data_IF_540787855871
#
_entry.id   IF_540787855871
#
_cell.length_a   1.000
_cell.length_b   1.000
_cell.length_c   1.000
_cell.angle_alpha   90.00
_cell.angle_beta   90.00
_cell.angle_gamma   90.00
#
_symmetry.space_group_name_H-M   'P 1'
#
loop_
_entity.id
_entity.type
_entity.pdbx_description
1 polymer ?
#
# COMPACT_ATOMS: atom_id res chain seq x y z
N UNK A 1 9.14 -18.96 -14.24
CA UNK A 1 8.51 -17.17 -13.43
C UNK A 1 9.41 -17.48 -11.85
N UNK A 2 9.76 -16.33 -12.21
CA UNK A 2 11.16 -15.84 -11.09
C UNK A 2 10.15 -15.97 -9.20
N UNK A 3 10.66 -15.83 -8.31
CA UNK A 3 10.77 -15.87 -6.81
C UNK A 3 10.14 -13.66 -7.06
N UNK A 4 11.07 -13.04 -7.75
CA UNK A 4 10.42 -11.98 -7.66
C UNK A 4 9.38 -11.75 -8.53
N UNK A 5 8.98 -12.44 -9.37
CA UNK A 5 7.86 -12.46 -10.12
C UNK A 5 6.80 -12.60 -9.56
N UNK A 6 6.74 -13.55 -9.02
CA UNK A 6 5.63 -14.13 -8.32
C UNK A 6 5.47 -13.32 -7.22
N UNK A 7 6.36 -12.91 -6.23
CA UNK A 7 6.21 -11.71 -5.40
C UNK A 7 5.26 -10.70 -5.75
N UNK A 8 5.63 -9.98 -7.12
CA UNK A 8 5.06 -8.54 -8.00
C UNK A 8 4.09 -8.73 -7.88
N UNK A 9 3.52 -10.18 -8.45
CA UNK A 9 2.20 -10.80 -8.52
C UNK A 9 1.37 -10.69 -7.48
N UNK A 10 1.81 -11.30 -6.50
CA UNK A 10 1.24 -11.22 -5.55
C UNK A 10 0.69 -9.90 -4.62
N UNK A 11 1.28 -8.99 -5.20
CA UNK A 11 1.34 -7.53 -4.68
C UNK A 11 0.24 -6.91 -5.78
N UNK A 12 0.41 -7.06 -6.84
CA UNK A 12 -0.57 -6.37 -7.92
C UNK A 12 -2.02 -7.25 -7.56
N UNK A 13 -2.47 -8.49 -7.04
CA UNK A 13 -3.54 -8.86 -7.18
C UNK A 13 -3.64 -8.63 -5.34
N UNK A 14 -3.28 -8.55 -4.87
CA UNK A 14 -3.60 -7.81 -3.16
C UNK A 14 -5.19 -7.02 -3.40
N UNK A 15 -4.39 -6.15 -4.14
CA UNK A 15 -4.47 -4.57 -4.28
C UNK A 15 -5.94 -4.63 -5.49
N UNK A 16 -6.03 -5.37 -6.56
CA UNK A 16 -6.45 -4.95 -7.99
C UNK A 16 -6.82 -6.38 -8.23
N UNK A 17 -6.45 -7.31 -7.58
CA UNK A 17 -7.07 -9.11 -8.23
C UNK A 17 -6.50 -8.90 -9.34
N UNK A 18 -7.49 -10.73 -9.46
CA UNK A 18 -8.28 -11.34 -8.49
C UNK A 18 -7.27 -12.25 -7.77
N UNK A 19 -7.84 -12.75 -6.65
CA UNK A 19 -7.44 -12.97 -5.55
C UNK A 19 -8.29 -14.43 -5.17
N UNK A 20 -7.53 -15.64 -4.84
CA UNK A 20 -8.80 -16.83 -5.32
C UNK A 20 -9.17 -16.99 -3.22
N UNK A 21 -8.78 -16.24 -2.42
CA UNK A 21 -9.65 -16.60 -1.35
C UNK A 21 -10.55 -15.27 -0.66
N UNK A 22 -11.10 -14.42 -1.87
CA UNK A 22 -12.00 -13.17 -1.78
C UNK A 22 -11.40 -12.30 -2.58
N UNK A 23 -12.42 -11.16 -2.17
CA UNK A 23 -11.80 -9.69 -2.86
C UNK A 23 -10.51 -9.05 -2.47
N UNK A 24 -10.22 -8.51 -3.80
CA UNK A 24 -8.94 -7.60 -3.56
C UNK A 24 -9.27 -6.23 -3.05
N UNK A 25 -8.15 -5.28 -2.55
CA UNK A 25 -8.67 -4.38 -2.02
C UNK A 25 -9.43 -3.19 -2.64
N UNK A 26 -9.45 -3.38 -3.91
CA UNK A 26 -10.28 -2.44 -4.92
C UNK A 26 -11.66 -2.96 -4.79
N UNK A 27 -11.90 -4.28 -4.73
CA UNK A 27 -13.35 -4.59 -4.53
C UNK A 27 -13.46 -4.13 -3.48
N UNK A 28 -13.25 -4.27 -2.34
CA UNK A 28 -13.77 -3.91 -0.97
C UNK A 28 -13.97 -2.35 -0.64
N UNK A 29 -13.18 -1.50 -1.82
CA UNK A 29 -13.34 -0.39 -1.63
C UNK A 29 -14.56 0.28 -2.81
N UNK A 30 -15.01 -0.40 -3.59
CA UNK A 30 -16.07 0.00 -4.68
C UNK A 30 -17.19 0.13 -4.29
N UNK A 31 -17.70 1.50 -4.47
CA UNK A 31 -19.36 1.49 -4.10
C UNK A 31 -19.07 2.56 -2.49
N UNK A 32 -17.91 2.64 -2.22
CA UNK A 32 -17.48 3.01 -0.57
C UNK A 32 -17.85 4.48 -0.81
N UNK A 33 -18.61 5.29 -0.66
CA UNK A 33 -18.95 6.53 -0.31
C UNK A 33 -17.38 7.38 0.47
N UNK A 34 -17.79 8.56 0.16
CA UNK A 34 -16.15 9.03 0.69
C UNK A 34 -16.82 10.05 1.84
N UNK A 35 -17.81 10.00 2.44
CA UNK A 35 -18.67 10.10 3.74
C UNK A 35 -18.08 8.95 4.60
N UNK A 36 -18.46 7.80 4.45
CA UNK A 36 -18.14 6.91 4.83
C UNK A 36 -16.68 6.15 5.03
N UNK A 37 -16.02 6.22 4.06
CA UNK A 37 -14.36 6.36 4.36
C UNK A 37 -13.93 7.24 5.06
N UNK A 38 -14.72 8.06 5.26
CA UNK A 38 -14.13 9.10 6.35
C UNK A 38 -14.84 9.24 7.81
N UNK A 39 -15.73 8.60 7.95
CA UNK A 39 -16.48 7.84 9.23
C UNK A 39 -15.77 7.15 10.05
N UNK A 40 -15.80 7.57 11.40
CA UNK A 40 -15.35 6.73 12.85
C UNK A 40 -16.68 6.37 13.50
N UNK A 41 -17.27 4.96 12.74
CA UNK A 41 -17.87 4.64 13.04
C UNK A 41 -17.66 4.07 14.80
N UNK A 42 -16.20 3.57 14.63
CA UNK A 42 -15.57 2.71 15.89
C UNK A 42 -15.01 3.57 16.47
N UNK A 43 -14.88 3.90 18.01
CA UNK A 43 -14.08 4.78 18.78
C UNK A 43 -12.94 4.48 18.93
N UNK A 44 -11.89 5.16 19.09
CA UNK A 44 -10.70 5.05 18.92
C UNK A 44 -9.84 4.08 17.68
N UNK A 45 -10.69 3.75 16.56
CA UNK A 45 -10.05 3.05 15.50
C UNK A 45 -9.88 3.67 14.45
N UNK A 46 -9.19 3.51 13.25
CA UNK A 46 -9.26 4.55 12.30
C UNK A 46 -10.00 4.22 11.40
N UNK A 47 -10.36 5.44 10.38
CA UNK A 47 -11.59 5.33 9.56
C UNK A 47 -10.94 4.54 8.37
N UNK A 48 -11.77 4.42 7.35
CA UNK A 48 -11.13 3.37 5.63
C UNK A 48 -10.31 4.14 5.16
N UNK A 49 -10.51 5.42 5.25
CA UNK A 49 -9.76 6.78 4.14
C UNK A 49 -8.20 6.26 5.23
N UNK A 50 -8.38 6.61 6.52
CA UNK A 50 -7.10 6.59 7.03
C UNK A 50 -6.20 5.18 6.68
N UNK A 51 -7.03 4.26 6.77
CA UNK A 51 -6.36 2.56 6.35
C UNK A 51 -5.80 3.10 5.19
N UNK A 52 -6.42 3.27 3.93
CA UNK A 52 -5.64 3.21 2.65
C UNK A 52 -4.89 4.36 3.01
N UNK A 53 -4.37 5.22 3.40
CA UNK A 53 -3.43 5.97 3.54
C UNK A 53 -2.49 5.68 4.07
N UNK A 54 -2.64 4.72 4.89
CA UNK A 54 -1.39 4.35 5.55
C UNK A 54 -1.13 2.95 4.64
N UNK A 55 -1.81 1.84 4.06
CA UNK A 55 -1.28 0.97 3.50
C UNK A 55 -0.72 1.81 1.81
N UNK A 56 -1.27 2.64 1.15
CA UNK A 56 -0.24 3.62 0.39
C UNK A 56 1.09 3.91 0.73
N UNK A 57 1.23 5.23 1.86
CA UNK A 57 2.45 4.76 2.47
C UNK A 57 3.32 3.92 2.78
N UNK A 58 3.22 3.03 3.44
CA UNK A 58 4.11 1.90 3.50
C UNK A 58 4.60 0.74 2.39
N UNK A 59 3.74 1.00 1.11
CA UNK A 59 3.60 0.35 -0.42
C UNK A 59 4.93 1.56 -0.68
N UNK A 60 4.97 2.42 -0.34
CA UNK A 60 6.01 3.56 -0.98
C UNK A 60 7.28 3.38 0.17
N UNK A 61 6.99 3.72 1.45
CA UNK A 61 8.36 2.78 1.84
C UNK A 61 9.24 1.57 1.88
N UNK A 62 8.19 0.67 1.43
CA UNK A 62 8.77 -0.55 0.91
C UNK A 62 9.67 -0.22 -0.02
N UNK A 63 8.87 0.37 -1.26
CA UNK A 63 9.88 0.88 -2.43
C UNK A 63 10.83 1.47 -2.23
N UNK A 64 10.70 2.28 -1.50
CA UNK A 64 12.06 3.07 -1.07
C UNK A 64 13.12 2.32 -0.47
N UNK A 65 12.99 1.52 0.53
CA UNK A 65 13.90 0.62 0.72
C UNK A 65 14.24 -0.23 0.27
N UNK A 66 13.71 -1.26 -0.35
CA UNK A 66 13.88 -2.10 -1.93
C UNK A 66 15.39 -1.73 -2.39
N UNK A 67 14.78 0.17 -2.50
CA UNK A 67 16.33 1.13 -3.32
C UNK A 67 17.36 1.16 -2.46
N UNK A 68 17.15 0.79 -1.27
CA UNK A 68 18.56 0.92 -0.78
C UNK A 68 18.13 1.99 0.80
N UNK A 69 17.08 3.03 0.41
CA UNK A 69 16.85 3.81 1.67
C UNK A 69 16.66 3.37 2.92
N UNK A 70 17.55 4.31 3.83
CA UNK A 70 16.98 3.72 5.28
C UNK A 70 16.11 4.73 6.14
N UNK A 71 14.73 4.42 5.90
CA UNK A 71 13.21 4.77 6.40
C UNK A 71 13.41 4.52 7.59
N UNK A 72 12.57 5.33 8.66
CA UNK A 72 12.15 4.66 9.65
C UNK A 72 11.34 6.02 9.93
N UNK A 73 10.04 5.77 9.37
CA UNK A 73 8.82 6.75 9.01
C UNK A 73 8.03 7.41 10.63
N UNK A 74 8.42 8.78 10.73
CA UNK A 74 7.83 9.32 11.67
C UNK A 74 6.14 8.93 11.76
N UNK A 75 4.95 9.51 13.40
CA UNK A 75 4.43 8.84 13.54
C UNK A 75 3.26 9.48 12.09
N UNK A 76 3.20 10.64 11.69
CA UNK A 76 2.69 11.40 10.74
C UNK A 76 2.95 10.71 8.84
N UNK A 77 4.28 9.97 9.09
CA UNK A 77 4.16 9.10 7.92
C UNK A 77 3.54 7.66 7.59
N UNK A 78 3.82 7.03 8.88
CA UNK A 78 3.23 5.95 9.03
C UNK A 78 1.84 5.71 8.74
N UNK A 79 0.62 7.07 9.51
CA UNK A 79 -0.52 7.25 9.31
C UNK A 79 -1.12 8.53 9.15
N UNK A 80 -0.15 8.89 7.70
CA UNK A 80 -0.64 10.61 6.94
C UNK A 80 -2.16 11.29 7.55
N UNK A 81 -2.53 12.17 7.72
CA UNK A 81 -3.72 12.39 8.02
C UNK A 81 -4.56 12.49 6.73
N UNK A 82 -5.57 12.67 7.15
CA UNK A 82 -7.11 12.97 5.66
C UNK A 82 -7.26 13.78 6.13
N UNK A 83 -6.38 15.07 5.15
CA UNK A 83 -6.46 17.28 5.33
C UNK A 83 -7.94 17.28 4.40
N UNK A 84 -8.49 16.86 3.10
CA UNK A 84 -9.23 17.07 2.77
C UNK A 84 -9.95 15.45 2.21
N UNK A 85 -11.30 15.82 2.60
CA UNK A 85 -12.38 14.96 3.00
C UNK A 85 -13.72 14.95 1.45
N UNK A 86 -13.49 15.84 0.57
CA UNK A 86 -14.02 16.07 -0.80
C UNK A 86 -13.85 14.40 -1.31
N UNK A 87 -15.66 14.35 -2.09
CA UNK A 87 -15.46 12.58 -3.02
C UNK A 87 -14.53 12.57 -3.92
N UNK A 88 -13.71 13.72 -5.00
CA UNK A 88 -12.86 13.67 -5.43
C UNK A 88 -11.18 13.27 -4.62
N UNK A 89 -11.26 13.69 -3.67
CA UNK A 89 -10.13 13.40 -2.95
C UNK A 89 -9.86 12.32 -2.94
N UNK A 90 -11.27 11.25 -2.12
CA UNK A 90 -11.60 9.88 -1.36
C UNK A 90 -10.99 8.88 -3.19
N UNK A 91 -11.52 9.49 -4.13
CA UNK A 91 -11.32 8.81 -5.67
C UNK A 91 -9.59 8.78 -5.45
N UNK A 92 -9.13 9.81 -5.46
CA UNK A 92 -7.72 10.14 -5.26
C UNK A 92 -6.82 9.04 -4.66
N UNK A 93 -7.59 8.97 -3.65
CA UNK A 93 -6.93 8.04 -2.38
C UNK A 93 -6.62 6.36 -2.83
N UNK A 94 -8.09 6.08 -3.83
CA UNK A 94 -8.05 4.76 -4.17
C UNK A 94 -6.86 4.65 -5.42
N UNK A 95 -7.14 5.61 -5.94
CA UNK A 95 -6.15 5.89 -7.03
C UNK A 95 -4.56 5.34 -6.44
N UNK A 96 -3.95 6.34 -5.72
CA UNK A 96 -2.81 6.18 -5.32
C UNK A 96 -2.53 5.53 -4.63
N UNK A 97 -3.28 4.47 -4.21
CA UNK A 97 -3.45 3.15 -3.30
C UNK A 97 -2.67 2.06 -4.72
N UNK A 98 -3.21 2.62 -5.40
CA UNK A 98 -3.03 1.35 -6.39
C UNK A 98 -1.84 1.60 -7.09
N UNK A 99 -1.70 2.69 -7.60
CA UNK A 99 -0.53 3.39 -8.09
C UNK A 99 0.43 2.95 -7.78
N UNK A 100 0.21 3.29 -6.20
CA UNK A 100 1.93 2.66 -5.29
C UNK A 100 2.20 1.59 -5.17
N UNK A 101 1.22 0.34 -5.20
CA UNK A 101 1.60 -0.47 -5.28
C UNK A 101 1.95 -1.44 -6.39
N UNK A 102 1.43 -0.49 -7.85
CA UNK A 102 1.82 -1.20 -9.05
C UNK A 102 3.68 -0.66 -9.17
N UNK A 103 4.11 0.10 -8.22
CA UNK A 103 5.43 0.56 -8.17
C UNK A 103 5.87 -0.11 -7.76
N UNK A 104 5.68 -0.60 -6.93
CA UNK A 104 6.06 -1.24 -5.52
C UNK A 104 6.60 -2.92 -6.22
N UNK A 105 5.19 -3.50 -6.79
CA UNK A 105 5.76 -4.67 -8.19
C UNK A 105 6.39 -4.45 -8.76
N UNK A 106 6.71 -3.21 -9.55
CA UNK A 106 7.41 -3.06 -10.74
C UNK A 106 8.76 -2.98 -10.16
N UNK A 107 9.44 -2.41 -9.37
CA UNK A 107 10.86 -2.70 -8.41
C UNK A 107 10.68 -3.97 -7.57
N UNK A 108 10.05 -4.53 -7.11
CA UNK A 108 9.78 -6.18 -6.93
C UNK A 108 10.25 -7.17 -7.91
N UNK A 109 9.91 -6.99 -9.12
CA UNK A 109 10.02 -7.70 -10.43
C UNK A 109 11.69 -7.85 -10.89
N UNK A 110 11.92 -6.83 -10.47
CA UNK A 110 13.49 -6.55 -10.98
C UNK A 110 14.44 -7.21 -9.78
N UNK A 111 14.19 -7.52 -8.76
CA UNK A 111 15.00 -8.32 -7.64
C UNK A 111 15.03 -9.72 -8.45
N UNK A 112 16.52 -10.03 -8.11
CA UNK A 112 17.39 -11.23 -8.15
C UNK A 112 17.54 -12.06 -6.57
N UNK A 113 17.38 -13.04 -7.00
CA UNK A 113 16.97 -14.16 -5.48
C UNK A 113 17.88 -13.47 -4.63
N UNK A 114 19.54 -13.16 -4.85
CA UNK A 114 20.17 -12.63 -3.90
C UNK A 114 19.93 -11.50 -2.83
N UNK A 115 19.15 -10.84 -3.96
CA UNK A 115 18.71 -9.61 -3.31
C UNK A 115 17.61 -9.80 -2.19
N UNK A 116 16.71 -10.96 -2.95
CA UNK A 116 15.47 -11.31 -1.93
C UNK A 116 15.94 -11.81 -0.53
N UNK A 117 17.05 -12.62 -0.46
CA UNK A 117 17.55 -13.00 0.57
C UNK A 117 18.68 -11.96 1.28
N UNK A 118 18.84 -11.09 1.25
CA UNK A 118 19.82 -9.53 1.34
C UNK A 118 18.80 -9.23 2.55
N UNK A 119 19.38 -8.52 3.82
CA UNK A 119 18.57 -7.61 4.76
C UNK A 119 18.26 -6.63 4.62
N UNK A 120 16.89 -5.89 4.72
CA UNK A 120 16.42 -4.54 4.29
C UNK A 120 17.51 -3.65 4.83
N UNK A 121 17.79 -2.92 4.42
CA UNK A 121 19.06 -1.94 4.66
C UNK A 121 19.05 -1.05 6.09
N UNK A 122 17.93 -0.50 6.71
CA UNK A 122 17.19 -0.24 7.48
C UNK A 122 17.74 -1.42 8.42
N UNK A 123 17.38 -2.23 8.88
CA UNK A 123 17.78 -3.35 9.40
C UNK A 123 19.09 -4.24 9.16
N UNK A 124 19.73 -3.85 8.30
CA UNK A 124 20.83 -4.17 8.52
C UNK A 124 21.95 -4.00 9.48
N UNK A 125 22.63 -4.53 10.39
CA UNK A 125 23.44 -4.89 11.46
C UNK A 125 24.79 -3.38 11.00
#
# INVERSE_FOLDING_TARGET
MSRASNLAERIERTVSGPMWHGPALTDLLDGVPHERAAAHPIAGAHSIWEIVRHVTAWADIARRRIGGEKIDPPPEQDWPPVQDQAGDAWARAVEQMAAAHRELAAVTRQLQDAQLDAPVAHLAA
#
